data_IF_017631298603
#
_entry.id   IF_017631298603
#
_cell.length_a   1.000
_cell.length_b   1.000
_cell.length_c   1.000
_cell.angle_alpha   90.00
_cell.angle_beta   90.00
_cell.angle_gamma   90.00
#
_symmetry.space_group_name_H-M   'P 1'
#
loop_
_entity.id
_entity.type
_entity.pdbx_description
1 polymer ?
#
# COMPACT_ATOMS: atom_id res chain seq x y z
N UNK A 1 29.68 8.67 -4.61
CA UNK A 1 30.69 8.09 -3.53
C UNK A 1 30.76 9.00 -2.36
N UNK A 2 30.39 8.63 -1.29
CA UNK A 2 30.64 9.65 0.18
C UNK A 2 31.92 9.39 0.17
N UNK A 3 32.68 10.37 0.66
CA UNK A 3 34.15 11.46 0.62
C UNK A 3 34.69 10.52 2.10
N UNK A 4 35.81 10.38 2.13
CA UNK A 4 36.35 9.61 3.15
C UNK A 4 36.20 9.92 4.87
N UNK A 5 36.33 11.35 4.83
CA UNK A 5 35.91 12.44 5.61
C UNK A 5 34.10 11.95 6.88
N UNK A 6 33.19 11.86 5.53
CA UNK A 6 32.07 11.31 6.12
C UNK A 6 31.62 10.06 6.60
N UNK A 7 32.69 8.86 5.88
CA UNK A 7 32.87 7.99 6.34
C UNK A 7 33.56 7.61 7.93
N UNK A 8 34.49 8.75 7.99
CA UNK A 8 35.14 8.45 9.38
C UNK A 8 34.21 9.22 10.81
N UNK A 9 33.56 10.33 10.20
CA UNK A 9 32.65 10.62 11.32
C UNK A 9 31.40 9.51 11.44
N UNK A 10 30.73 9.21 10.57
CA UNK A 10 30.00 7.98 10.77
C UNK A 10 30.11 6.76 11.55
N UNK A 11 31.81 6.60 11.56
CA UNK A 11 32.53 5.81 12.14
C UNK A 11 32.28 5.74 13.79
N UNK A 12 32.89 7.39 13.90
CA UNK A 12 32.92 7.86 15.23
C UNK A 12 31.36 8.04 15.91
N UNK A 13 30.96 8.59 15.00
CA UNK A 13 28.95 8.26 15.84
C UNK A 13 28.76 6.96 16.50
N UNK A 14 28.94 6.05 15.16
CA UNK A 14 28.85 4.81 15.52
C UNK A 14 29.10 4.18 16.88
N UNK A 15 30.87 4.54 16.95
CA UNK A 15 31.00 4.17 18.03
C UNK A 15 30.76 4.98 19.56
N UNK A 16 30.30 5.77 19.10
CA UNK A 16 30.12 6.63 20.13
C UNK A 16 28.34 6.25 20.84
N UNK A 17 27.66 6.08 19.92
CA UNK A 17 25.91 5.35 19.89
C UNK A 17 26.50 4.03 20.96
N UNK A 18 27.32 2.92 20.70
CA UNK A 18 27.65 1.67 20.96
C UNK A 18 28.38 2.14 22.36
N UNK A 19 29.49 2.99 22.44
CA UNK A 19 29.31 3.06 24.17
C UNK A 19 28.37 3.19 24.97
N UNK A 20 27.35 4.42 24.42
CA UNK A 20 26.33 4.96 24.96
C UNK A 20 25.42 4.05 25.32
N UNK A 21 25.10 2.88 24.96
CA UNK A 21 23.84 1.86 24.72
C UNK A 21 24.98 0.70 25.37
N UNK A 22 26.03 0.30 25.68
CA UNK A 22 26.85 -0.60 26.98
C UNK A 22 26.76 0.55 28.23
N UNK A 23 27.34 1.57 28.31
CA UNK A 23 26.47 2.14 29.61
C UNK A 23 25.20 2.39 29.84
N UNK A 24 24.66 2.34 29.01
CA UNK A 24 22.79 2.98 29.91
C UNK A 24 22.77 1.04 30.09
N UNK A 25 22.95 0.00 29.28
CA UNK A 25 23.06 -1.29 29.97
C UNK A 25 23.41 -1.83 31.49
N UNK A 26 24.62 -0.99 31.29
CA UNK A 26 25.50 -1.24 32.54
C UNK A 26 24.79 -0.46 33.57
N UNK A 27 24.06 0.85 33.30
CA UNK A 27 23.62 1.69 34.35
C UNK A 27 21.91 0.61 34.63
N UNK A 28 21.32 -0.16 33.83
CA UNK A 28 20.55 -0.74 33.75
C UNK A 28 20.56 -1.52 34.66
N UNK A 29 21.58 -2.31 34.81
CA UNK A 29 21.87 -3.43 35.55
C UNK A 29 22.46 -3.25 36.72
N UNK A 30 23.10 -2.33 36.91
CA UNK A 30 23.56 -1.25 38.49
C UNK A 30 22.24 -1.52 39.25
N UNK A 31 21.17 -0.77 38.82
CA UNK A 31 19.77 -0.23 39.00
C UNK A 31 18.80 -1.88 39.44
N UNK A 32 18.91 -2.40 38.72
CA UNK A 32 18.28 -3.83 38.52
C UNK A 32 18.28 -4.80 39.83
N UNK A 33 20.34 -4.82 39.81
CA UNK A 33 20.63 -5.73 41.33
C UNK A 33 20.79 -4.91 42.14
N UNK A 34 20.53 -3.25 42.55
CA UNK A 34 20.87 -2.68 43.28
C UNK A 34 22.01 -2.16 43.77
N UNK A 35 23.30 -2.70 43.38
CA UNK A 35 24.95 -3.41 43.51
C UNK A 35 25.54 -1.74 43.37
N UNK A 36 26.70 -1.40 43.94
CA UNK A 36 27.96 -0.77 43.46
C UNK A 36 28.03 -0.96 42.31
N UNK A 37 28.80 0.42 41.51
CA UNK A 37 29.16 0.10 40.38
C UNK A 37 30.67 -0.53 40.04
N UNK A 38 31.07 -0.62 41.38
CA UNK A 38 32.55 -1.65 41.32
C UNK A 38 32.71 -2.74 41.85
N UNK A 39 31.00 -3.29 41.97
CA UNK A 39 31.13 -4.85 42.67
C UNK A 39 31.29 -6.07 41.38
N UNK A 40 32.42 -6.73 41.31
CA UNK A 40 31.95 -7.56 40.56
C UNK A 40 31.11 -8.70 40.60
N UNK A 41 30.26 -9.06 39.30
CA UNK A 41 29.69 -10.34 39.21
C UNK A 41 30.48 -11.53 38.92
N UNK A 42 30.46 -12.15 40.15
CA UNK A 42 30.65 -13.86 39.86
C UNK A 42 30.29 -14.63 39.18
N UNK A 43 28.74 -15.10 39.41
CA UNK A 43 27.44 -16.07 38.95
C UNK A 43 26.53 -15.81 39.26
N UNK A 44 25.38 -16.40 38.40
CA UNK A 44 23.94 -16.46 39.04
C UNK A 44 23.51 -17.63 39.36
N UNK A 45 22.59 -17.89 40.34
CA UNK A 45 22.21 -19.71 40.18
C UNK A 45 20.10 -19.39 40.58
N UNK A 46 20.06 -20.63 40.05
CA UNK A 46 18.68 -20.20 40.66
C UNK A 46 17.96 -21.54 41.23
N UNK A 47 17.23 -21.48 42.27
CA UNK A 47 16.57 -22.11 43.39
C UNK A 47 15.80 -23.45 42.65
N UNK A 48 15.17 -24.39 43.07
CA UNK A 48 14.42 -25.02 42.85
C UNK A 48 12.72 -24.53 42.30
N UNK A 49 12.68 -23.36 42.70
CA UNK A 49 11.24 -22.22 42.24
C UNK A 49 11.21 -21.63 40.56
N UNK A 50 12.75 -21.78 40.39
CA UNK A 50 13.10 -20.70 39.45
C UNK A 50 13.90 -19.54 39.65
N UNK A 51 13.77 -19.42 41.01
CA UNK A 51 14.06 -17.68 41.49
C UNK A 51 15.71 -17.49 41.55
N UNK A 52 16.09 -16.70 40.72
CA UNK A 52 17.64 -16.58 40.14
C UNK A 52 17.99 -15.19 41.06
N UNK A 53 19.36 -16.11 41.74
CA UNK A 53 20.24 -15.06 42.89
C UNK A 53 21.31 -14.77 42.26
N UNK A 54 21.82 -13.52 42.17
CA UNK A 54 23.49 -12.99 42.05
C UNK A 54 23.90 -13.08 42.55
N UNK A 55 25.78 -13.61 42.72
CA UNK A 55 26.50 -13.57 43.85
C UNK A 55 27.43 -12.60 43.38
N UNK A 56 27.50 -11.62 44.08
CA UNK A 56 28.48 -10.00 43.69
C UNK A 56 29.89 -10.67 45.06
N UNK A 57 30.89 -9.71 44.22
CA UNK A 57 31.94 -9.41 45.08
C UNK A 57 32.22 -7.84 45.31
N UNK A 58 32.63 -7.41 46.62
CA UNK A 58 32.78 -6.31 46.90
C UNK A 58 34.43 -5.89 46.20
N UNK A 59 34.82 -4.88 45.88
CA UNK A 59 36.27 -4.15 45.73
C UNK A 59 37.12 -4.64 47.26
N UNK A 60 36.04 -4.29 48.56
CA UNK A 60 37.16 -5.04 49.40
C UNK A 60 37.15 -6.41 49.94
N UNK A 61 36.66 -7.20 49.20
CA UNK A 61 36.86 -8.53 49.33
C UNK A 61 35.65 -9.59 49.52
N UNK A 62 34.79 -9.28 50.00
CA UNK A 62 33.62 -9.43 50.57
C UNK A 62 32.42 -9.85 49.33
N UNK A 63 32.39 -10.86 49.39
CA UNK A 63 30.86 -11.68 48.57
C UNK A 63 29.87 -11.68 49.04
N UNK A 64 28.49 -11.63 48.37
CA UNK A 64 27.59 -11.01 48.89
C UNK A 64 26.22 -11.21 48.16
N UNK A 65 24.70 -11.96 48.04
CA UNK A 65 23.91 -12.49 47.28
C UNK A 65 22.86 -11.13 46.89
N UNK A 66 22.22 -11.11 46.08
CA UNK A 66 21.30 -10.37 45.41
C UNK A 66 20.68 -11.56 44.81
N UNK A 67 19.02 -11.11 45.20
CA UNK A 67 17.91 -11.77 44.53
C UNK A 67 17.46 -11.12 43.36
N UNK A 68 18.10 -11.99 42.83
CA UNK A 68 17.10 -11.23 41.35
C UNK A 68 15.91 -11.27 41.34
N UNK A 69 15.12 -9.89 41.75
CA UNK A 69 14.15 -9.43 41.25
C UNK A 69 13.60 -9.43 39.40
N UNK A 70 12.75 -9.93 39.32
CA UNK A 70 12.73 -10.33 37.58
C UNK A 70 12.35 -8.49 37.36
N UNK A 71 13.56 -8.27 36.99
CA UNK A 71 13.47 -7.08 36.36
C UNK A 71 13.15 -7.07 35.08
N UNK A 72 11.91 -7.42 34.71
CA UNK A 72 11.30 -6.70 33.40
C UNK A 72 12.31 -6.92 32.46
N UNK A 73 12.78 -6.98 31.69
CA UNK A 73 13.79 -6.07 31.05
C UNK A 73 12.77 -5.33 29.68
N UNK A 74 13.29 -3.98 29.65
CA UNK A 74 12.49 -2.90 28.79
C UNK A 74 11.56 -3.28 28.11
N UNK A 75 10.17 -3.60 28.06
CA UNK A 75 9.39 -4.28 26.83
C UNK A 75 10.26 -4.52 25.35
N UNK A 76 11.08 -3.45 24.74
CA UNK A 76 11.64 -3.03 23.67
C UNK A 76 12.55 -4.08 23.33
N UNK A 77 13.45 -4.81 24.53
CA UNK A 77 14.87 -5.49 24.45
C UNK A 77 14.09 -6.86 24.75
N UNK A 78 12.63 -7.37 25.10
CA UNK A 78 12.25 -8.81 24.75
C UNK A 78 11.87 -9.28 23.74
N UNK A 79 12.36 -10.60 23.61
CA UNK A 79 12.15 -11.34 22.26
C UNK A 79 10.20 -11.28 22.16
N UNK A 80 9.88 -10.90 21.23
CA UNK A 80 8.68 -10.63 20.50
C UNK A 80 7.59 -12.10 20.39
N UNK A 81 8.75 -13.36 20.75
CA UNK A 81 7.69 -14.22 20.75
C UNK A 81 8.21 -15.25 19.42
N UNK A 82 8.20 -16.52 19.36
CA UNK A 82 7.99 -17.14 18.37
C UNK A 82 7.25 -17.09 17.39
N UNK A 83 5.04 -16.86 17.59
CA UNK A 83 4.23 -16.93 17.04
C UNK A 83 4.48 -15.50 16.37
N UNK A 84 4.66 -13.87 17.01
CA UNK A 84 4.24 -12.87 16.60
C UNK A 84 5.36 -12.74 15.94
N UNK A 85 6.95 -13.49 15.91
CA UNK A 85 7.53 -13.09 14.79
C UNK A 85 7.16 -13.69 13.13
N UNK A 86 6.38 -15.20 13.31
CA UNK A 86 5.87 -15.86 12.14
C UNK A 86 5.14 -14.77 11.92
N UNK A 87 4.13 -14.00 12.49
CA UNK A 87 3.40 -13.07 11.83
C UNK A 87 3.76 -11.68 11.18
N UNK A 88 4.63 -11.11 12.19
CA UNK A 88 5.28 -10.43 11.16
C UNK A 88 6.09 -10.61 10.18
N UNK A 89 7.02 -11.64 9.83
CA UNK A 89 7.54 -12.53 8.68
C UNK A 89 5.89 -12.69 7.63
N UNK A 90 5.22 -13.14 8.10
CA UNK A 90 4.23 -12.93 7.00
C UNK A 90 3.45 -12.19 6.38
N UNK A 91 3.51 -10.91 7.26
CA UNK A 91 3.33 -9.79 6.66
C UNK A 91 4.26 -8.48 5.87
N UNK A 92 6.08 -9.12 6.33
CA UNK A 92 6.91 -8.56 5.51
C UNK A 92 7.53 -9.29 4.31
N UNK A 93 6.70 -10.24 4.40
CA UNK A 93 6.39 -11.27 2.90
C UNK A 93 5.72 -10.79 2.40
N UNK A 94 4.22 -10.25 2.42
CA UNK A 94 2.88 -9.81 1.75
C UNK A 94 3.90 -8.71 1.60
N UNK A 95 3.83 -7.99 2.04
CA UNK A 95 4.55 -6.53 1.86
C UNK A 95 5.41 -6.62 0.35
N UNK A 96 6.32 -7.50 0.45
CA UNK A 96 7.85 -7.62 -0.26
C UNK A 96 7.43 -8.34 -1.76
N UNK A 97 6.32 -8.86 -1.53
CA UNK A 97 5.42 -9.32 -2.98
C UNK A 97 4.90 -8.81 -3.74
N UNK A 98 4.08 -7.38 -3.35
CA UNK A 98 3.92 -6.35 -4.21
C UNK A 98 4.34 -5.92 -4.79
N UNK A 99 6.10 -5.77 -4.69
CA UNK A 99 6.95 -5.46 -5.69
C UNK A 99 7.41 -6.61 -6.58
N UNK A 100 7.29 -7.72 -5.96
CA UNK A 100 8.57 -8.76 -6.14
C UNK A 100 7.30 -10.12 -6.47
N UNK A 101 6.66 -9.69 -7.46
CA UNK A 101 5.68 -11.00 -7.70
C UNK A 101 6.08 -12.48 -7.89
N UNK A 102 6.20 -13.58 -6.95
CA UNK A 102 6.98 -14.77 -7.11
C UNK A 102 8.56 -14.72 -6.31
N UNK A 103 8.56 -13.54 -6.18
CA UNK A 103 9.97 -14.18 -5.33
C UNK A 103 10.06 -13.60 -3.93
N UNK A 104 10.53 -14.85 -3.30
CA UNK A 104 10.88 -14.93 -1.61
C UNK A 104 11.86 -14.01 -1.45
N UNK A 105 11.61 -13.21 -0.34
CA UNK A 105 12.12 -12.22 0.31
C UNK A 105 13.43 -12.41 0.76
N UNK A 106 14.32 -11.43 0.63
CA UNK A 106 15.61 -11.73 1.24
C UNK A 106 15.82 -12.43 2.69
N UNK A 107 16.83 -13.16 3.15
CA UNK A 107 16.59 -13.31 4.61
C UNK A 107 16.96 -12.21 5.49
N UNK A 108 17.72 -10.94 4.81
CA UNK A 108 17.80 -10.56 5.41
C UNK A 108 16.48 -9.00 5.91
N UNK A 109 15.54 -9.60 5.26
CA UNK A 109 14.05 -8.81 5.40
C UNK A 109 13.24 -9.90 6.51
N UNK A 110 14.16 -10.50 7.26
CA UNK A 110 13.05 -11.97 7.96
C UNK A 110 13.94 -11.52 9.17
N UNK A 111 13.02 -11.68 10.46
CA UNK A 111 13.22 -11.48 11.53
C UNK A 111 13.08 -13.17 11.83
N UNK A 112 14.10 -13.27 13.06
CA UNK A 112 15.28 -14.66 13.46
C UNK A 112 13.83 -13.98 14.49
N UNK A 113 13.62 -16.16 15.10
CA UNK A 113 12.98 -16.52 16.39
C UNK A 113 12.97 -15.81 17.57
N UNK A 114 14.16 -15.28 17.93
CA UNK A 114 14.19 -14.52 19.26
C UNK A 114 14.28 -12.60 19.08
N UNK A 115 13.97 -12.24 17.80
CA UNK A 115 14.10 -10.96 17.36
C UNK A 115 13.27 -10.01 18.15
N UNK A 116 14.02 -9.22 18.46
CA UNK A 116 13.39 -7.88 19.50
C UNK A 116 12.43 -7.05 18.58
N UNK A 117 11.94 -5.87 19.19
CA UNK A 117 11.03 -5.13 18.81
C UNK A 117 12.21 -3.87 18.00
N UNK A 118 13.21 -3.89 18.23
CA UNK A 118 14.13 -3.32 17.72
C UNK A 118 14.53 -3.79 16.42
N UNK A 119 15.09 -4.90 15.95
CA UNK A 119 14.99 -5.85 15.48
C UNK A 119 14.32 -5.76 14.36
N UNK A 120 12.71 -5.94 14.38
CA UNK A 120 11.36 -5.53 13.60
C UNK A 120 11.58 -4.07 12.57
N UNK A 121 12.10 -2.89 14.24
CA UNK A 121 11.99 -1.57 13.44
C UNK A 121 12.82 -1.11 12.53
N UNK A 122 13.97 -2.15 12.30
CA UNK A 122 15.20 -1.88 11.96
C UNK A 122 14.73 -2.70 10.25
N UNK A 123 14.48 -3.90 10.43
CA UNK A 123 13.93 -4.22 9.04
C UNK A 123 12.87 -3.71 8.29
N UNK A 124 11.98 -3.87 9.02
CA UNK A 124 10.85 -2.43 8.77
C UNK A 124 11.35 -1.22 7.51
N UNK A 125 12.46 -0.55 8.31
CA UNK A 125 12.93 0.75 7.79
C UNK A 125 13.76 0.13 6.60
N UNK A 126 14.62 -0.99 6.59
CA UNK A 126 15.31 -1.12 5.33
C UNK A 126 14.36 -1.79 4.11
N UNK A 127 13.54 -1.90 4.54
CA UNK A 127 12.35 -2.55 3.56
C UNK A 127 11.88 -1.29 2.92
N UNK A 128 11.26 -0.19 4.21
CA UNK A 128 10.87 0.94 3.24
C UNK A 128 11.88 1.95 2.23
N UNK A 129 13.02 1.36 2.97
CA UNK A 129 14.44 2.06 1.91
C UNK A 129 14.45 1.72 0.46
N UNK A 130 14.41 0.46 0.82
CA UNK A 130 14.37 -0.63 -0.87
C UNK A 130 13.49 -0.04 -1.64
N UNK A 131 12.27 -0.13 -1.50
CA UNK A 131 10.82 -0.06 -1.40
C UNK A 131 10.85 1.54 -2.41
N UNK A 132 10.92 2.52 -1.62
CA UNK A 132 11.45 4.19 -1.94
C UNK A 132 12.65 3.96 -3.33
N UNK A 133 13.57 3.55 -3.00
CA UNK A 133 14.75 3.34 -4.07
C UNK A 133 14.37 2.79 -5.36
N UNK A 134 13.57 1.59 -5.51
CA UNK A 134 13.39 0.77 -6.50
C UNK A 134 11.90 1.43 -6.94
N UNK A 135 11.18 2.62 -6.55
CA UNK A 135 10.03 3.55 -6.94
C UNK A 135 10.96 4.40 -7.98
N UNK A 136 12.06 4.99 -7.13
CA UNK A 136 12.19 6.39 -7.66
C UNK A 136 12.83 5.42 -9.11
N UNK A 137 13.80 4.64 -9.19
CA UNK A 137 14.18 3.95 -9.82
C UNK A 137 13.51 3.20 -11.36
N UNK A 138 12.40 2.87 -10.71
CA UNK A 138 11.56 2.84 -11.93
C UNK A 138 10.82 4.23 -12.90
N UNK A 139 10.69 4.75 -11.95
CA UNK A 139 10.15 6.71 -12.71
C UNK A 139 11.03 7.20 -13.72
N UNK A 140 12.23 7.10 -12.65
CA UNK A 140 13.45 7.47 -13.78
C UNK A 140 14.06 6.63 -15.32
N UNK A 141 13.76 5.00 -15.11
CA UNK A 141 13.37 4.69 -16.31
C UNK A 141 12.27 4.66 -17.26
N UNK A 142 11.21 4.95 -16.66
CA UNK A 142 10.11 5.37 -17.62
C UNK A 142 9.96 6.85 -17.93
N UNK A 143 11.12 7.87 -17.10
CA UNK A 143 11.12 8.91 -17.71
C UNK A 143 12.35 9.10 -19.07
N UNK A 144 13.23 8.13 -18.39
CA UNK A 144 14.15 8.03 -19.83
C UNK A 144 13.74 7.29 -21.08
N UNK A 145 12.65 6.39 -20.61
CA UNK A 145 12.06 5.42 -22.01
C UNK A 145 11.18 6.88 -22.94
N UNK A 146 10.71 7.50 -22.02
CA UNK A 146 9.98 8.53 -22.93
C UNK A 146 10.55 9.14 -23.58
N UNK A 147 11.63 9.66 -23.02
CA UNK A 147 12.18 10.91 -23.65
C UNK A 147 13.27 10.38 -24.88
N UNK A 148 13.74 9.20 -24.81
CA UNK A 148 14.37 8.57 -26.12
C UNK A 148 13.04 8.25 -26.81
N UNK A 149 11.73 7.62 -26.64
CA UNK A 149 10.68 7.74 -27.85
C UNK A 149 10.25 9.10 -28.20
N UNK A 150 9.95 9.99 -27.61
CA UNK A 150 10.11 11.86 -27.72
C UNK A 150 11.14 12.54 -28.95
N UNK A 151 12.43 11.83 -28.41
CA UNK A 151 13.67 11.91 -29.17
C UNK A 151 13.63 11.09 -30.46
N UNK A 152 12.93 9.93 -30.64
CA UNK A 152 12.54 9.13 -32.12
C UNK A 152 11.73 9.74 -32.80
N UNK A 153 10.76 10.62 -32.38
CA UNK A 153 9.58 10.72 -33.15
C UNK A 153 9.99 12.32 -33.42
N UNK A 154 11.32 12.94 -32.63
CA UNK A 154 11.19 14.05 -33.02
C UNK A 154 12.62 14.06 -34.25
N UNK A 155 13.04 12.74 -34.25
CA UNK A 155 14.09 12.38 -34.94
C UNK A 155 13.40 11.95 -36.42
N UNK A 156 12.10 11.25 -36.49
CA UNK A 156 11.63 10.42 -37.39
C UNK A 156 11.01 11.74 -38.12
N UNK A 157 10.71 12.46 -36.97
CA UNK A 157 9.97 14.17 -37.59
C UNK A 157 11.06 14.98 -38.27
N UNK A 158 12.14 14.96 -38.26
CA UNK A 158 12.94 15.71 -38.92
C UNK A 158 12.82 16.65 -40.05
N UNK A 159 11.84 16.71 -40.64
CA UNK A 159 11.31 17.28 -41.78
C UNK A 159 9.91 17.99 -41.67
N UNK A 160 9.19 17.61 -40.42
CA UNK A 160 7.54 17.92 -39.87
C UNK A 160 7.65 18.53 -38.69
N UNK A 161 7.31 19.42 -38.37
CA UNK A 161 6.60 20.53 -37.68
C UNK A 161 5.50 19.48 -37.05
N UNK A 162 6.09 19.05 -35.20
CA UNK A 162 4.79 18.64 -34.65
C UNK A 162 3.67 19.74 -34.38
N UNK A 163 2.65 18.83 -34.79
CA UNK A 163 1.03 19.83 -34.77
C UNK A 163 -0.09 18.98 -33.85
N UNK A 164 -0.77 19.71 -33.20
CA UNK A 164 -1.98 19.23 -32.42
C UNK A 164 -2.67 19.70 -33.52
N UNK A 165 -3.65 18.27 -33.90
CA UNK A 165 -5.23 18.40 -34.48
C UNK A 165 -6.05 17.90 -34.35
N UNK A 166 -7.27 18.16 -34.32
CA UNK A 166 -8.98 17.85 -33.87
C UNK A 166 -9.32 16.91 -34.37
N UNK A 167 -9.37 15.55 -34.20
CA UNK A 167 -10.02 14.51 -34.81
C UNK A 167 -11.45 14.64 -34.66
N UNK A 168 -12.13 14.89 -35.72
CA UNK A 168 -14.07 14.78 -35.83
C UNK A 168 -14.77 13.81 -35.13
N UNK A 169 -14.23 12.51 -35.46
CA UNK A 169 -14.77 10.75 -34.95
C UNK A 169 -14.73 10.99 -33.88
N UNK A 170 -13.74 11.29 -33.12
CA UNK A 170 -13.56 11.48 -31.79
C UNK A 170 -13.73 12.74 -30.90
N UNK A 171 -13.44 13.92 -30.88
CA UNK A 171 -14.06 14.76 -31.01
C UNK A 171 -12.74 15.43 -30.09
N UNK A 172 -11.32 15.00 -30.05
CA UNK A 172 -10.96 15.04 -29.01
C UNK A 172 -9.32 16.45 -30.18
N UNK A 173 -8.51 16.86 -29.25
CA UNK A 173 -6.91 16.63 -29.93
C UNK A 173 -6.32 15.96 -29.61
N UNK A 174 -5.26 15.65 -31.06
CA UNK A 174 -4.45 14.60 -31.28
C UNK A 174 -2.84 14.92 -31.73
N UNK A 175 -1.89 14.53 -31.24
CA UNK A 175 0.06 15.30 -31.20
C UNK A 175 -0.13 14.90 -32.45
N UNK A 176 0.37 14.93 -33.55
CA UNK A 176 0.94 14.42 -34.91
C UNK A 176 1.99 15.25 -35.67
N UNK A 177 2.36 14.68 -37.19
CA UNK A 177 2.76 15.44 -37.68
C UNK A 177 2.44 16.64 -38.98
N UNK A 178 2.73 17.27 -38.86
CA UNK A 178 2.66 18.30 -40.40
C UNK A 178 2.14 17.45 -41.90
N UNK A 179 2.72 16.45 -41.62
CA UNK A 179 2.62 14.99 -43.02
C UNK A 179 1.52 14.21 -43.11
N UNK A 180 1.38 13.97 -41.46
CA UNK A 180 0.29 12.65 -41.22
C UNK A 180 -0.82 12.91 -40.75
N UNK A 181 -1.33 14.57 -40.38
CA UNK A 181 -2.59 14.94 -40.11
C UNK A 181 -3.91 14.73 -40.72
N UNK A 182 -3.47 14.75 -42.13
CA UNK A 182 -4.08 15.31 -43.34
C UNK A 182 -5.10 13.55 -43.72
N UNK A 183 -4.03 13.02 -43.35
CA UNK A 183 -4.19 11.31 -43.75
C UNK A 183 -5.01 10.82 -42.79
N UNK A 184 -4.35 11.25 -41.49
CA UNK A 184 -5.53 10.73 -40.90
C UNK A 184 -7.03 11.27 -40.32
N UNK A 185 -7.11 12.12 -41.20
CA UNK A 185 -8.59 13.40 -41.14
C UNK A 185 -9.09 13.84 -40.33
N UNK A 186 -7.57 14.52 -39.88
CA UNK A 186 -7.60 15.21 -38.91
C UNK A 186 -8.05 16.96 -39.32
N UNK A 187 -7.98 18.01 -38.66
CA UNK A 187 -8.63 19.27 -38.61
C UNK A 187 -7.51 20.61 -38.07
N UNK A 188 -7.81 21.21 -38.55
CA UNK A 188 -6.70 22.67 -36.99
C UNK A 188 -5.95 22.29 -36.74
N UNK A 189 -4.75 21.97 -37.64
CA UNK A 189 -3.51 21.91 -37.26
C UNK A 189 -2.75 23.32 -36.18
N UNK A 190 -2.31 22.85 -35.25
CA UNK A 190 -1.74 23.57 -34.59
C UNK A 190 -0.24 23.66 -34.43
N UNK A 191 0.99 24.11 -34.36
CA UNK A 191 2.22 23.83 -34.39
C UNK A 191 1.91 23.61 -32.85
N UNK A 192 3.19 22.82 -32.05
CA UNK A 192 3.17 22.73 -30.50
C UNK A 192 4.95 23.05 -30.69
N UNK A 193 5.28 23.29 -29.06
CA UNK A 193 6.80 23.03 -28.97
C UNK A 193 7.29 21.80 -28.11
N UNK A 194 8.41 21.48 -28.26
CA UNK A 194 8.47 19.82 -27.14
C UNK A 194 8.38 20.06 -25.97
N UNK A 195 8.48 21.29 -25.28
CA UNK A 195 8.05 21.84 -24.30
C UNK A 195 6.76 21.60 -24.02
N UNK A 196 5.76 21.74 -24.89
CA UNK A 196 4.44 21.73 -24.41
C UNK A 196 4.02 20.31 -24.65
N UNK A 197 4.86 19.37 -25.86
CA UNK A 197 4.41 18.35 -25.67
C UNK A 197 4.90 17.22 -24.40
N UNK A 198 5.96 18.10 -23.73
CA UNK A 198 6.44 17.11 -22.40
C UNK A 198 5.22 17.91 -21.54
N UNK A 199 4.60 18.85 -21.30
CA UNK A 199 3.97 19.15 -20.00
C UNK A 199 2.59 18.39 -20.55
N UNK A 200 2.28 18.58 -21.71
CA UNK A 200 0.85 17.72 -21.93
C UNK A 200 1.49 15.97 -21.69
N UNK A 201 2.51 15.30 -21.77
CA UNK A 201 2.80 14.15 -21.58
C UNK A 201 2.82 13.93 -20.20
N UNK A 202 2.60 14.87 -19.40
CA UNK A 202 3.39 15.04 -17.75
C UNK A 202 1.95 14.81 -17.32
N UNK A 203 0.76 16.25 -17.76
CA UNK A 203 -0.31 16.06 -17.17
C UNK A 203 -1.18 14.92 -17.38
N UNK A 204 -1.08 14.43 -19.00
CA UNK A 204 -1.51 12.87 -18.95
C UNK A 204 -1.52 12.00 -18.19
N UNK A 205 0.32 11.66 -18.19
CA UNK A 205 0.48 10.65 -16.96
C UNK A 205 -0.01 10.33 -14.92
N UNK A 206 -0.34 11.47 -15.04
CA UNK A 206 -0.54 12.51 -13.73
C UNK A 206 -2.16 11.81 -13.64
N UNK A 207 -3.18 12.88 -14.68
CA UNK A 207 -4.03 11.83 -14.73
C UNK A 207 -4.31 10.00 -14.74
N UNK A 208 -3.16 9.59 -15.68
CA UNK A 208 -3.46 8.16 -15.70
C UNK A 208 -3.09 7.67 -14.39
N UNK A 209 -2.62 8.10 -13.36
CA UNK A 209 -2.29 7.69 -12.39
C UNK A 209 -3.49 7.51 -11.11
N UNK A 210 -3.89 8.82 -11.36
CA UNK A 210 -5.47 9.48 -10.81
C UNK A 210 -6.34 8.30 -11.31
N UNK A 211 -6.43 8.10 -12.65
CA UNK A 211 -7.29 7.28 -12.87
C UNK A 211 -7.35 5.92 -12.37
N UNK A 212 -6.48 5.34 -11.94
CA UNK A 212 -5.73 3.96 -12.31
C UNK A 212 -6.16 3.61 -10.52
N UNK A 213 -5.87 4.86 -10.09
CA UNK A 213 -5.50 4.51 -8.44
C UNK A 213 -7.22 4.47 -8.10
N UNK A 214 -8.27 5.43 -8.85
CA UNK A 214 -9.25 5.94 -8.56
C UNK A 214 -10.36 4.35 -8.50
N UNK A 215 -10.34 4.10 -10.29
CA UNK A 215 -10.90 2.58 -10.83
C UNK A 215 -10.29 1.79 -9.97
N UNK A 216 -9.07 1.13 -9.92
CA UNK A 216 -9.06 0.48 -8.36
C UNK A 216 -9.58 -0.07 -7.29
N UNK A 217 -9.96 1.60 -6.52
CA UNK A 217 -10.79 1.50 -5.70
C UNK A 217 -12.34 1.62 -5.85
N UNK A 218 -12.67 1.85 -6.89
CA UNK A 218 -13.77 1.42 -7.45
C UNK A 218 -13.96 -0.13 -7.54
N UNK A 219 -12.85 -0.56 -8.37
CA UNK A 219 -13.35 -2.30 -8.35
C UNK A 219 -13.24 -2.95 -6.78
N UNK A 220 -12.60 -2.47 -5.76
CA UNK A 220 -12.26 -2.90 -4.37
C UNK A 220 -13.76 -2.62 -3.57
N UNK A 221 -13.94 -1.02 -3.60
CA UNK A 221 -16.01 -1.38 -3.45
C UNK A 221 -16.69 -2.13 -3.92
N UNK A 222 -16.95 -2.29 -5.02
CA UNK A 222 -17.85 -3.48 -5.54
C UNK A 222 -17.44 -4.95 -5.24
N UNK A 223 -15.87 -4.87 -4.96
CA UNK A 223 -15.97 -6.99 -5.17
C UNK A 223 -16.29 -6.43 -3.21
N UNK A 224 -16.04 -5.61 -2.64
CA UNK A 224 -16.40 -5.95 -1.05
C UNK A 224 -17.75 -6.16 -0.61
N UNK A 225 -18.46 -6.40 -1.31
CA UNK A 225 -20.41 -6.11 -1.64
C UNK A 225 -20.90 -6.16 -0.24
N UNK A 226 -21.07 -5.52 0.01
CA UNK A 226 -21.07 -5.48 2.38
C UNK A 226 -19.83 -5.53 2.82
N UNK A 227 -18.93 -4.57 3.22
CA UNK A 227 -18.02 -4.83 4.29
C UNK A 227 -18.65 -5.20 6.12
N UNK A 228 -18.03 -6.48 6.51
CA UNK A 228 -18.61 -6.55 7.35
C UNK A 228 -18.88 -5.44 8.61
N UNK A 229 -19.28 -5.25 9.52
CA UNK A 229 -19.38 -4.36 10.59
C UNK A 229 -17.84 -4.53 11.13
N UNK A 230 -17.25 -6.12 11.95
CA UNK A 230 -15.87 -5.41 11.91
C UNK A 230 -15.09 -5.46 11.37
N UNK A 231 -15.50 -5.29 10.04
CA UNK A 231 -13.85 -4.56 9.23
C UNK A 231 -14.18 -3.67 8.99
N UNK A 232 -15.45 -2.69 9.23
CA UNK A 232 -15.65 -0.86 9.37
C UNK A 232 -15.36 -0.61 10.58
N UNK A 233 -15.49 -1.21 11.55
CA UNK A 233 -14.80 -0.83 12.86
C UNK A 233 -12.91 -0.86 12.78
N UNK A 234 -12.75 -1.51 12.33
CA UNK A 234 -11.25 -2.37 12.12
C UNK A 234 -10.65 -0.68 11.41
N UNK A 235 -11.63 -0.77 9.82
CA UNK A 235 -11.43 0.35 8.58
C UNK A 235 -11.19 1.70 9.27
N UNK A 236 -12.24 2.05 10.56
CA UNK A 236 -12.62 3.14 11.26
C UNK A 236 -10.95 3.20 11.96
N UNK A 237 -10.70 2.22 12.64
CA UNK A 237 -9.64 2.31 13.49
C UNK A 237 -7.98 2.57 12.58
N UNK A 238 -8.10 2.10 11.82
CA UNK A 238 -7.05 2.38 10.54
C UNK A 238 -7.06 3.30 10.11
N UNK A 239 -8.32 4.35 9.72
CA UNK A 239 -8.44 5.90 9.14
C UNK A 239 -8.51 7.10 10.03
N UNK A 240 -8.46 6.41 12.08
CA UNK A 240 -8.97 7.10 12.63
C UNK A 240 -7.63 8.15 12.64
N UNK A 241 -7.68 9.51 12.55
CA UNK A 241 -6.51 10.67 12.96
C UNK A 241 -6.36 11.00 13.93
N UNK A 242 -7.22 10.55 15.33
CA UNK A 242 -6.40 10.82 16.70
C UNK A 242 -5.56 10.42 16.95
N UNK A 243 -4.69 12.03 16.71
CA UNK A 243 -3.24 11.62 18.26
C UNK A 243 -4.21 11.50 18.79
N UNK A 244 -3.89 10.21 20.01
CA UNK A 244 -4.49 10.15 21.37
C UNK A 244 -3.43 11.70 22.08
N UNK A 245 -4.25 12.94 22.44
CA UNK A 245 -3.86 14.20 22.78
C UNK A 245 -4.31 13.65 24.76
N UNK A 246 -3.21 13.04 25.34
CA UNK A 246 -2.75 12.58 26.32
C UNK A 246 -3.43 13.61 27.67
N UNK A 247 -4.95 13.07 27.27
CA UNK A 247 -6.15 13.71 28.78
C UNK A 247 -6.85 12.77 28.65
N UNK A 248 -6.86 11.32 27.75
CA UNK A 248 -8.21 10.15 28.13
C UNK A 248 -7.36 9.03 29.07
N UNK A 249 -5.73 8.67 28.88
CA UNK A 249 -5.05 7.05 29.35
C UNK A 249 -4.77 7.58 30.62
N UNK A 250 -4.86 8.31 31.45
CA UNK A 250 -4.00 8.24 33.07
C UNK A 250 -4.39 7.01 33.73
N UNK A 251 -4.74 6.32 33.17
CA UNK A 251 -5.54 4.92 34.22
C UNK A 251 -5.29 3.72 33.88
N UNK A 252 -4.20 3.19 33.03
CA UNK A 252 -3.20 1.77 33.59
C UNK A 252 -2.28 2.16 34.34
N UNK A 253 -2.24 1.87 35.79
CA UNK A 253 -0.67 2.16 36.43
C UNK A 253 -0.05 1.41 35.53
N UNK A 254 1.28 2.52 35.60
CA UNK A 254 2.63 1.34 35.12
C UNK A 254 3.15 1.55 33.55
N UNK A 255 2.43 2.31 32.53
CA UNK A 255 2.81 2.39 31.40
C UNK A 255 2.49 3.57 30.50
N UNK A 256 3.98 3.81 30.27
CA UNK A 256 3.50 5.28 29.69
C UNK A 256 4.28 4.66 28.11
N UNK A 257 3.51 4.35 27.46
CA UNK A 257 3.29 4.10 25.55
C UNK A 257 3.13 5.66 25.15
N UNK A 258 4.06 6.07 24.88
CA UNK A 258 3.92 7.27 23.87
C UNK A 258 2.64 7.32 22.50
N UNK A 259 1.41 8.21 22.87
CA UNK A 259 0.33 8.16 22.05
C UNK A 259 0.34 7.89 20.61
N UNK A 260 1.56 8.37 20.03
CA UNK A 260 2.31 8.49 18.66
C UNK A 260 2.02 6.20 18.27
N UNK A 261 3.39 5.61 19.51
CA UNK A 261 3.16 4.52 18.68
C UNK A 261 2.02 3.55 19.34
N UNK A 262 1.12 4.05 20.33
CA UNK A 262 0.06 3.15 20.60
C UNK A 262 -0.82 3.20 19.29
N UNK A 263 -0.88 4.49 18.47
CA UNK A 263 -1.67 4.61 17.21
C UNK A 263 -1.60 4.06 15.76
N UNK A 264 -0.02 3.95 16.09
CA UNK A 264 0.77 2.89 14.97
C UNK A 264 0.18 1.50 15.30
N UNK A 265 0.53 1.03 16.55
CA UNK A 265 -0.05 -0.50 16.88
C UNK A 265 -1.71 -0.51 16.71
N UNK A 266 -2.06 0.53 16.77
CA UNK A 266 -3.74 0.02 16.82
C UNK A 266 -4.30 -0.06 15.03
N UNK A 267 -3.15 1.11 14.43
CA UNK A 267 -3.48 0.91 13.16
C UNK A 267 -3.19 -0.22 12.37
N UNK A 268 -1.87 -0.96 12.96
CA UNK A 268 -1.00 -2.22 12.11
C UNK A 268 -2.37 -3.48 12.78
N UNK A 269 -2.94 -3.56 13.61
CA UNK A 269 -3.91 -4.72 14.38
C UNK A 269 -5.35 -4.54 13.79
N UNK A 270 -5.51 -3.26 13.73
CA UNK A 270 -6.70 -3.26 12.98
C UNK A 270 -6.57 -3.19 11.10
N UNK A 271 -5.52 -3.28 10.40
CA UNK A 271 -5.18 -3.62 9.60
C UNK A 271 -5.11 -5.68 8.84
N UNK A 272 -4.64 -6.19 10.22
CA UNK A 272 -4.13 -7.45 10.64
C UNK A 272 -5.77 -8.24 10.45
N UNK A 273 -6.22 -7.31 11.32
CA UNK A 273 -8.28 -7.96 11.83
C UNK A 273 -8.93 -7.84 10.87
N UNK A 274 -8.66 -7.26 9.35
CA UNK A 274 -9.32 -6.98 8.37
C UNK A 274 -9.62 -8.37 7.38
N UNK A 275 -10.61 -8.62 6.69
CA UNK A 275 -10.57 -9.34 5.53
C UNK A 275 -9.53 -8.94 4.67
N UNK A 276 -9.66 -9.92 3.68
CA UNK A 276 -8.68 -9.04 2.74
C UNK A 276 -9.49 -8.08 1.67
N UNK A 277 -10.88 -8.23 1.43
CA UNK A 277 -11.72 -7.46 0.63
C UNK A 277 -11.34 -6.13 1.29
N UNK A 278 -11.88 -5.71 2.86
CA UNK A 278 -11.58 -4.92 3.40
C UNK A 278 -10.55 -3.70 3.68
N UNK A 279 -9.04 -4.59 3.55
CA UNK A 279 -7.98 -4.56 3.59
C UNK A 279 -7.86 -3.67 1.94
N UNK A 280 -8.79 -4.21 1.02
CA UNK A 280 -8.21 -4.04 -0.54
C UNK A 280 -8.87 -2.49 -1.03
N UNK A 281 -10.22 -2.71 -0.10
CA UNK A 281 -10.88 -1.23 -0.18
C UNK A 281 -10.16 -0.04 0.65
N UNK A 282 -9.73 -0.74 1.99
CA UNK A 282 -8.69 0.96 2.88
C UNK A 282 -7.76 0.96 1.84
N UNK A 283 -6.73 0.16 1.50
CA UNK A 283 -5.61 0.78 0.75
C UNK A 283 -6.18 1.15 -0.82
N UNK A 284 -6.91 0.80 -1.53
CA UNK A 284 -7.45 1.28 -2.77
C UNK A 284 -7.74 3.04 -2.54
N UNK A 285 -8.75 2.92 -0.97
CA UNK A 285 -8.54 4.36 -0.79
C UNK A 285 -7.88 5.38 -0.61
N UNK A 286 -7.01 4.48 0.39
CA UNK A 286 -5.37 5.41 0.65
C UNK A 286 -4.82 5.92 -0.87
N UNK A 287 -5.03 5.26 -1.77
CA UNK A 287 -4.16 5.69 -2.95
C UNK A 287 -4.92 6.48 -3.77
N UNK A 288 -5.78 6.66 -4.05
CA UNK A 288 -6.74 7.10 -4.85
C UNK A 288 -6.96 8.94 -3.85
N UNK A 289 -6.70 8.69 -2.68
CA UNK A 289 -6.49 9.88 -1.92
C UNK A 289 -5.14 10.82 -1.81
N UNK A 290 -4.29 9.85 -1.74
CA UNK A 290 -3.02 9.97 -2.41
C UNK A 290 -3.18 10.97 -3.88
N UNK A 291 -3.58 10.09 -4.82
CA UNK A 291 -3.45 10.80 -6.07
C UNK A 291 -4.54 12.44 -6.27
N UNK A 292 -4.98 12.60 -5.34
CA UNK A 292 -6.04 13.77 -5.49
C UNK A 292 -4.40 15.17 -5.75
N UNK A 293 -3.62 14.73 -5.31
CA UNK A 293 -2.37 15.90 -4.88
C UNK A 293 -2.23 15.86 -6.35
N UNK A 294 -1.82 15.00 -6.84
CA UNK A 294 -1.69 14.58 -8.80
C UNK A 294 -2.67 15.29 -9.69
N UNK A 295 -3.97 14.58 -9.43
CA UNK A 295 -5.35 15.37 -10.28
C UNK A 295 -5.19 17.21 -9.86
N UNK A 296 -4.93 17.60 -8.49
CA UNK A 296 -4.89 19.51 -8.82
C UNK A 296 -3.72 19.92 -9.49
N UNK A 297 -2.60 19.09 -9.17
CA UNK A 297 -1.58 19.80 -10.17
C UNK A 297 -1.69 19.35 -11.50
N UNK A 298 -2.08 18.27 -11.89
CA UNK A 298 -2.69 18.03 -13.21
C UNK A 298 -3.32 19.15 -13.83
N UNK A 299 -4.40 19.45 -13.16
CA UNK A 299 -5.37 20.77 -13.01
C UNK A 299 -5.00 22.00 -13.26
N UNK A 300 -4.49 22.35 -12.42
CA UNK A 300 -4.14 23.56 -12.33
C UNK A 300 -2.59 24.36 -13.13
N UNK A 301 -1.63 23.14 -13.86
CA UNK A 301 -0.58 23.33 -14.25
C UNK A 301 0.49 24.02 -13.58
N UNK A 302 -0.09 24.71 -12.40
CA UNK A 302 1.04 25.45 -11.72
C UNK A 302 0.87 24.71 -10.27
N UNK A 303 1.95 24.23 -9.68
CA UNK A 303 1.86 22.94 -8.89
C UNK A 303 1.84 23.80 -7.43
N UNK A 304 0.86 25.09 -7.56
CA UNK A 304 0.16 25.26 -6.02
C UNK A 304 -1.18 25.53 -5.79
N UNK A 305 -1.49 24.93 -5.58
CA UNK A 305 -3.32 24.22 -5.22
C UNK A 305 -3.49 24.38 -3.78
N UNK A 306 -4.20 25.41 -3.22
CA UNK A 306 -4.60 25.82 -1.78
C UNK A 306 -5.11 24.19 -1.13
N UNK A 307 -4.78 24.89 -0.11
CA UNK A 307 -5.08 23.56 1.07
C UNK A 307 -6.81 23.27 1.03
N UNK A 308 -7.57 24.75 0.75
CA UNK A 308 -8.99 24.20 0.80
C UNK A 308 -9.29 23.89 -0.32
N UNK A 309 -9.04 23.80 -1.88
CA UNK A 309 -9.28 23.25 -2.96
C UNK A 309 -9.09 21.76 -2.85
N UNK A 310 -7.78 21.64 -2.02
CA UNK A 310 -7.69 19.79 -1.96
C UNK A 310 -8.41 19.17 -1.25
N UNK A 311 -8.63 19.75 -0.10
CA UNK A 311 -9.84 19.24 1.15
C UNK A 311 -11.31 19.52 0.69
N UNK A 312 -11.21 19.90 -0.19
CA UNK A 312 -12.70 19.86 -1.25
C UNK A 312 -12.87 18.64 -1.92
N UNK A 313 -11.65 18.45 -2.94
CA UNK A 313 -12.07 16.89 -3.76
C UNK A 313 -11.17 16.03 -2.95
N UNK A 314 -10.70 16.39 -1.70
CA UNK A 314 -10.81 14.54 -0.56
C UNK A 314 -11.94 14.44 -0.22
N UNK A 315 -13.19 15.69 0.17
CA UNK A 315 -13.98 15.25 0.54
C UNK A 315 -15.21 14.87 -0.26
N UNK A 316 -15.13 14.91 -1.41
CA UNK A 316 -15.90 13.98 -2.83
C UNK A 316 -15.15 13.01 -2.96
N UNK A 317 -14.32 12.21 -2.53
CA UNK A 317 -13.87 10.82 -2.67
C UNK A 317 -14.46 10.49 -1.22
N UNK A 318 -15.32 8.76 -1.58
CA UNK A 318 -16.25 8.59 -0.74
C UNK A 318 -15.31 7.76 0.45
N UNK A 319 -15.71 8.09 1.57
CA UNK A 319 -15.21 7.10 2.52
C UNK A 319 -15.66 5.93 2.42
N UNK A 320 -14.72 4.95 2.95
CA UNK A 320 -14.80 3.25 2.46
C UNK A 320 -15.86 2.74 3.72
N UNK A 321 -16.16 3.57 4.47
CA UNK A 321 -17.06 3.01 5.68
C UNK A 321 -18.54 3.77 5.00
N UNK A 322 -18.60 4.33 4.06
CA UNK A 322 -19.60 4.99 3.43
C UNK A 322 -20.91 3.54 2.72
N UNK A 323 -21.86 3.49 2.99
CA UNK A 323 -22.73 2.65 2.45
C UNK A 323 -22.42 2.41 0.86
N UNK A 324 -22.56 1.34 0.66
CA UNK A 324 -22.03 0.93 -0.66
C UNK A 324 -22.43 2.12 -1.97
N UNK A 325 -23.84 2.03 -1.76
CA UNK A 325 -24.61 2.85 -2.69
C UNK A 325 -24.22 4.82 -2.84
N UNK A 326 -23.79 4.83 -1.82
CA UNK A 326 -23.78 5.98 -1.82
C UNK A 326 -22.27 6.19 -2.00
N UNK A 327 -21.18 5.54 -1.71
CA UNK A 327 -20.25 5.35 -2.27
C UNK A 327 -20.49 5.59 -3.75
N UNK A 328 -20.77 4.32 -4.07
CA UNK A 328 -20.94 4.40 -5.98
C UNK A 328 -21.27 5.93 -6.24
N UNK A 329 -22.70 6.52 -5.70
CA UNK A 329 -22.81 7.85 -6.44
C UNK A 329 -21.68 9.04 -6.27
N UNK A 330 -20.86 9.06 -5.25
CA UNK A 330 -20.09 9.86 -5.03
C UNK A 330 -18.63 9.53 -6.01
N UNK A 331 -19.05 8.48 -5.96
CA UNK A 331 -17.12 8.10 -6.94
C UNK A 331 -17.50 8.39 -8.89
N UNK A 332 -19.08 7.88 -8.57
CA UNK A 332 -19.60 8.43 -10.56
C UNK A 332 -19.38 9.63 -10.28
N UNK A 333 -19.86 10.81 -9.23
CA UNK A 333 -19.78 12.32 -9.80
C UNK A 333 -18.38 12.72 -9.62
N UNK A 334 -17.35 12.14 -8.60
CA UNK A 334 -15.88 12.53 -8.61
C UNK A 334 -15.68 11.54 -10.40
N UNK A 335 -16.03 10.76 -10.83
CA UNK A 335 -15.10 9.99 -12.00
C UNK A 335 -15.53 11.04 -13.01
N UNK A 336 -16.76 12.06 -12.94
CA UNK A 336 -17.60 12.76 -13.86
C UNK A 336 -16.45 13.97 -13.94
N UNK A 337 -15.83 14.64 -12.91
CA UNK A 337 -15.08 15.53 -13.11
C UNK A 337 -13.83 15.06 -13.47
N UNK A 338 -13.05 14.18 -12.99
CA UNK A 338 -11.57 13.20 -14.23
C UNK A 338 -11.99 13.00 -15.02
N UNK A 339 -13.11 12.52 -16.34
CA UNK A 339 -14.03 12.96 -17.28
C UNK A 339 -14.01 14.27 -18.46
N UNK A 340 -14.09 15.46 -17.60
CA UNK A 340 -14.66 16.35 -17.74
C UNK A 340 -13.32 16.77 -17.76
N UNK A 341 -12.70 17.10 -16.95
CA UNK A 341 -11.11 17.65 -16.93
C UNK A 341 -10.49 16.75 -17.84
N UNK A 342 -10.02 15.73 -17.98
CA UNK A 342 -9.47 15.37 -19.03
C UNK A 342 -9.79 15.28 -20.50
N UNK A 343 -10.84 15.95 -20.88
CA UNK A 343 -11.27 16.20 -22.03
C UNK A 343 -10.67 17.21 -22.53
N UNK A 344 -9.76 18.02 -22.04
CA UNK A 344 -8.93 19.58 -22.55
C UNK A 344 -7.41 18.58 -22.81
N UNK A 345 -7.51 16.84 -22.13
CA UNK A 345 -6.15 16.54 -22.87
C UNK A 345 -6.06 16.38 -24.23
N UNK A 346 -4.61 16.72 -24.84
CA UNK A 346 -4.19 16.19 -25.91
C UNK A 346 -4.18 14.85 -26.01
N UNK A 347 -4.87 13.70 -26.85
CA UNK A 347 -4.27 12.80 -27.06
C UNK A 347 -2.93 12.57 -27.70
N UNK A 348 -1.73 12.06 -26.62
CA UNK A 348 -0.37 11.68 -26.90
C UNK A 348 -0.48 10.07 -27.59
N UNK A 349 0.22 9.96 -28.65
CA UNK A 349 -0.03 8.31 -29.71
C UNK A 349 0.70 7.54 -28.45
N UNK A 350 1.78 7.60 -28.19
CA UNK A 350 1.98 6.73 -26.69
C UNK A 350 1.66 6.54 -25.71
N UNK A 351 0.64 7.17 -25.08
CA UNK A 351 0.34 7.30 -23.75
C UNK A 351 -1.60 6.73 -23.91
N UNK A 352 -1.49 5.89 -23.06
CA UNK A 352 -3.00 5.82 -22.90
C UNK A 352 -3.87 6.94 -22.74
N UNK A 353 -5.23 7.57 -22.96
CA UNK A 353 -6.27 8.64 -22.59
C UNK A 353 -6.36 8.12 -20.77
N UNK A 354 -7.00 9.03 -19.99
CA UNK A 354 -7.40 8.45 -18.98
C UNK A 354 -8.82 7.47 -19.10
N UNK A 355 -9.45 7.92 -19.89
CA UNK A 355 -10.41 7.20 -20.03
C UNK A 355 -10.11 5.72 -20.42
N UNK A 356 -9.52 5.55 -21.76
CA UNK A 356 -8.73 3.82 -21.75
C UNK A 356 -8.25 3.63 -20.69
N UNK A 357 -7.16 3.86 -19.87
CA UNK A 357 -7.26 3.00 -18.28
C UNK A 357 -7.69 3.06 -17.68
N UNK A 358 -9.45 3.96 -17.79
CA UNK A 358 -10.27 3.28 -16.43
C UNK A 358 -11.30 1.75 -17.31
N UNK A 359 -11.29 2.32 -18.57
CA UNK A 359 -11.89 0.93 -19.35
C UNK A 359 -10.91 -0.02 -19.03
N UNK A 360 -9.98 -0.39 -19.32
CA UNK A 360 -8.68 -1.26 -19.07
C UNK A 360 -8.72 -1.72 -17.68
N UNK A 361 -8.79 -0.90 -16.63
CA UNK A 361 -8.38 -1.46 -14.76
C UNK A 361 -10.23 -1.93 -14.59
N UNK A 362 -11.17 -1.19 -14.80
CA UNK A 362 -12.70 -1.39 -14.76
C UNK A 362 -12.85 -2.75 -15.12
N UNK A 363 -12.41 -2.89 -16.07
CA UNK A 363 -12.69 -4.18 -16.97
C UNK A 363 -12.20 -5.47 -16.55
N UNK A 364 -10.53 -5.49 -16.01
CA UNK A 364 -9.97 -6.23 -15.55
C UNK A 364 -10.77 -6.82 -14.04
N UNK A 365 -10.78 -5.33 -13.29
CA UNK A 365 -11.76 -5.84 -11.74
C UNK A 365 -13.23 -6.46 -12.06
N UNK A 366 -13.87 -6.11 -13.34
CA UNK A 366 -15.33 -6.94 -13.42
C UNK A 366 -15.08 -8.43 -14.38
N UNK A 367 -13.76 -8.70 -14.83
CA UNK A 367 -13.28 -9.91 -15.24
C UNK A 367 -12.78 -10.67 -13.86
N UNK A 368 -12.39 -10.19 -13.10
CA UNK A 368 -11.64 -11.13 -11.91
C UNK A 368 -13.08 -11.13 -11.21
N UNK A 369 -13.81 -10.00 -10.55
CA UNK A 369 -15.43 -10.00 -9.98
C UNK A 369 -16.22 -11.90 -10.46
N UNK A 370 -16.21 -11.32 -11.73
CA UNK A 370 -17.10 -12.36 -12.64
C UNK A 370 -16.42 -13.88 -12.12
N UNK A 371 -14.71 -14.10 -12.31
CA UNK A 371 -14.38 -15.41 -12.19
C UNK A 371 -14.49 -16.25 -10.69
N UNK A 372 -14.48 -15.34 -9.73
CA UNK A 372 -14.47 -15.37 -8.31
C UNK A 372 -15.92 -15.97 -8.00
N UNK A 373 -16.89 -15.22 -8.55
CA UNK A 373 -18.48 -15.86 -8.83
C UNK A 373 -18.38 -16.97 -9.58
N UNK A 374 -17.88 -17.28 -10.38
CA UNK A 374 -18.08 -18.37 -11.67
C UNK A 374 -17.40 -19.42 -10.39
N UNK A 375 -16.29 -19.36 -9.75
CA UNK A 375 -15.46 -20.40 -8.92
C UNK A 375 -16.37 -20.65 -7.56
N UNK A 376 -16.95 -19.64 -6.69
CA UNK A 376 -17.86 -19.79 -6.01
C UNK A 376 -19.17 -20.59 -6.35
N UNK A 377 -19.72 -20.34 -7.37
CA UNK A 377 -20.78 -21.13 -7.90
C UNK A 377 -20.40 -22.71 -8.35
N UNK A 378 -19.37 -22.83 -8.84
CA UNK A 378 -18.87 -23.86 -8.86
C UNK A 378 -18.70 -24.98 -7.58
N UNK A 379 -18.04 -24.04 -6.32
CA UNK A 379 -18.05 -24.76 -5.29
C UNK A 379 -19.43 -25.24 -4.35
N UNK A 380 -20.39 -24.05 -4.99
CA UNK A 380 -21.34 -24.93 -4.20
C UNK A 380 -22.36 -25.86 -5.41
N UNK A 381 -21.74 -26.37 -6.64
CA UNK A 381 -22.57 -27.24 -7.35
C UNK A 381 -24.26 -26.20 -8.35
N UNK A 382 -23.82 -24.98 -8.19
CA UNK A 382 -24.78 -24.03 -8.89
C UNK A 382 -24.17 -23.46 -10.18
N UNK A 383 -25.16 -23.65 -11.12
CA UNK A 383 -24.29 -22.88 -12.36
C UNK A 383 -25.04 -22.28 -13.06
N UNK A 384 -24.74 -20.76 -13.80
CA UNK A 384 -24.98 -20.17 -14.36
C UNK A 384 -25.06 -20.60 -16.23
N UNK A 385 -25.68 -20.43 -17.08
CA UNK A 385 -25.84 -20.72 -18.40
C UNK A 385 -26.55 -19.26 -18.92
N UNK A 386 -26.04 -18.11 -19.19
CA UNK A 386 -26.81 -16.84 -19.78
C UNK A 386 -27.68 -16.76 -20.59
N UNK A 387 -27.18 -18.09 -21.61
CA UNK A 387 -28.25 -17.64 -22.78
C UNK A 387 -29.38 -19.01 -23.17
N UNK A 388 -29.80 -19.64 -22.22
CA UNK A 388 -30.74 -20.33 -21.85
C UNK A 388 -31.89 -20.48 -20.70
N UNK A 389 -32.66 -20.38 -20.91
CA UNK A 389 -33.94 -20.45 -20.19
C UNK A 389 -34.09 -22.42 -19.61
N UNK A 390 -33.53 -22.56 -18.74
CA UNK A 390 -33.55 -24.19 -18.24
C UNK A 390 -34.88 -24.18 -17.66
N UNK A 391 -35.14 -25.83 -17.41
CA UNK A 391 -36.36 -26.41 -16.44
C UNK A 391 -35.77 -27.73 -15.49
N UNK A 392 -36.44 -26.92 -14.08
CA UNK A 392 -36.10 -28.47 -13.34
C UNK A 392 -36.79 -29.69 -14.00
N UNK A 393 -35.89 -30.59 -13.97
CA UNK A 393 -35.84 -32.03 -14.45
C UNK A 393 -35.32 -31.87 -16.10
N UNK A 394 -34.51 -30.86 -16.61
CA UNK A 394 -34.22 -30.99 -17.79
C UNK A 394 -32.83 -31.50 -17.74
N UNK A 395 -32.62 -32.36 -18.75
CA UNK A 395 -31.29 -33.08 -18.90
C UNK A 395 -30.05 -31.82 -19.08
N UNK A 396 -29.59 -31.76 -19.01
CA UNK A 396 -28.59 -31.18 -19.88
C UNK A 396 -27.46 -31.90 -20.16
N UNK A 397 -26.12 -31.60 -21.26
CA UNK A 397 -24.79 -32.39 -21.38
C UNK A 397 -24.32 -31.18 -20.47
N UNK A 398 -23.42 -31.57 -19.36
CA UNK A 398 -22.44 -30.70 -18.61
C UNK A 398 -20.87 -31.60 -18.99
N UNK A 399 -19.80 -30.56 -19.66
CA UNK A 399 -18.61 -31.73 -19.53
C UNK A 399 -18.81 -32.86 -19.60
N UNK A 400 -19.28 -32.86 -21.15
CA UNK A 400 -19.63 -34.83 -21.30
C UNK A 400 -20.16 -35.57 -20.45
N UNK A 401 -21.02 -35.39 -19.67
CA UNK A 401 -22.07 -35.75 -18.38
C UNK A 401 -23.67 -35.31 -18.97
N UNK A 402 -23.86 -36.54 -18.38
CA UNK A 402 -25.40 -36.08 -18.77
C UNK A 402 -25.92 -35.48 -17.61
N UNK A 403 -26.23 -34.65 -16.79
CA UNK A 403 -27.02 -34.01 -15.38
C UNK A 403 -28.55 -33.43 -15.89
N UNK A 404 -28.80 -33.81 -14.52
CA UNK A 404 -30.55 -33.50 -14.27
C UNK A 404 -30.44 -31.92 -13.76
N UNK A 405 -31.29 -31.02 -14.56
CA UNK A 405 -31.49 -29.73 -13.51
C UNK A 405 -32.18 -30.04 -12.05
N UNK A 406 -32.13 -29.77 -10.79
CA UNK A 406 -32.49 -30.01 -9.84
C UNK A 406 -32.92 -28.97 -9.09
N UNK A 407 -32.78 -27.58 -9.55
CA UNK A 407 -33.07 -26.64 -8.42
C UNK A 407 -32.29 -25.16 -9.38
N UNK A 408 -33.81 -23.98 -9.52
CA UNK A 408 -33.78 -22.82 -10.15
C UNK A 408 -33.89 -21.89 -9.48
N UNK A 409 -32.81 -20.78 -9.37
CA UNK A 409 -32.73 -19.86 -8.57
C UNK A 409 -33.26 -18.99 -9.28
N UNK A 410 -33.68 -17.41 -8.62
CA UNK A 410 -34.36 -16.40 -8.89
C UNK A 410 -33.38 -15.68 -10.15
N UNK A 411 -31.91 -15.32 -9.92
CA UNK A 411 -31.13 -14.76 -10.77
C UNK A 411 -30.85 -15.94 -12.19
N UNK A 412 -31.83 -16.64 -11.91
CA UNK A 412 -31.31 -17.84 -13.20
C UNK A 412 -30.35 -19.26 -12.90
N UNK A 413 -29.41 -18.43 -12.36
CA UNK A 413 -28.99 -20.20 -11.95
C UNK A 413 -29.81 -21.56 -11.72
N UNK A 414 -28.55 -22.31 -11.31
CA UNK A 414 -29.15 -23.46 -11.24
C UNK A 414 -28.77 -24.78 -10.66
N UNK A 415 -28.48 -25.90 -10.20
CA UNK A 415 -28.52 -26.93 -9.58
C UNK A 415 -28.47 -27.80 -10.14
N UNK A 416 -27.28 -28.78 -10.44
CA UNK A 416 -27.63 -30.22 -11.32
C UNK A 416 -26.70 -31.53 -10.81
N UNK A 417 -27.38 -32.52 -10.37
CA UNK A 417 -26.92 -33.46 -10.14
C UNK A 417 -26.67 -34.85 -11.47
N UNK A 418 -25.84 -35.44 -10.97
CA UNK A 418 -25.70 -36.60 -12.20
C UNK A 418 -26.36 -38.07 -12.18
#
# INVERSE_FOLDING_TARGET
MRNEAERKQLLEQSTILNQQSEAALRNAEIENYKRKPTDKFLTAFADAGGNQTALFQSPTGGAYTVKVGTAKLSEEMQPLGGEKVGQLNDALTQRWNVLNQGIAPPSAFMLQPNATQKDFERVDKMLEATERARGTKAQQEETRALRAQTAAIANAGRAEKPVVAYDRKTGQRVLSTAGEYKGAGLTNPVNVSESDIEKESAATRQFNDVQMNVSRYKNAMEAAAGISNSDMEAITRALSNEKFTAGAANQIPGIAIRGEQRNEMLKAAGITDMSPEAQDVLFGYLRAKGSIVAFQKALTQVGRTSKEALEIEMNNLPSPIMGTDAARKQLEAFQENIDTASQGLTKVPWLEHPKDVRARIEGQGQAQAKAKQDAANKATGQYTDPQKSHKVGQEVIFKGKLMTITKIYRDGSFDMEE
#
